data_IF_858548436172
#
_entry.id   IF_858548436172
#
_cell.length_a   1.000
_cell.length_b   1.000
_cell.length_c   1.000
_cell.angle_alpha   90.00
_cell.angle_beta   90.00
_cell.angle_gamma   90.00
#
_symmetry.space_group_name_H-M   'P 1'
#
loop_
_entity.id
_entity.type
_entity.pdbx_description
1 polymer ?
#
# COMPACT_ATOMS: atom_id res chain seq x y z
N UNK A 1 -14.83 -22.85 -22.22
CA UNK A 1 -13.61 -22.15 -22.16
C UNK A 1 -13.84 -20.87 -22.11
N UNK A 2 -13.79 -19.88 -20.92
CA UNK A 2 -13.19 -18.78 -20.60
C UNK A 2 -12.58 -18.07 -21.36
N UNK A 3 -12.94 -16.86 -21.97
CA UNK A 3 -11.87 -15.44 -22.62
C UNK A 3 -11.86 -14.36 -21.90
N UNK A 4 -10.84 -14.03 -22.07
CA UNK A 4 -10.27 -12.99 -21.36
C UNK A 4 -9.72 -11.99 -22.17
N UNK A 5 -9.78 -10.97 -21.76
CA UNK A 5 -8.73 -9.73 -22.73
C UNK A 5 -7.74 -9.23 -21.40
N UNK A 6 -6.81 -8.85 -22.00
CA UNK A 6 -5.79 -7.74 -20.95
C UNK A 6 -5.86 -6.37 -21.60
N UNK A 7 -5.93 -5.72 -21.00
CA UNK A 7 -5.92 -3.90 -20.90
C UNK A 7 -4.37 -3.27 -20.75
N UNK A 8 -3.51 -3.43 -21.39
CA UNK A 8 -1.80 -2.75 -20.91
C UNK A 8 -1.21 -3.92 -21.61
N UNK A 9 -0.32 -3.96 -22.00
CA UNK A 9 0.90 -5.08 -21.85
C UNK A 9 2.29 -4.76 -21.66
N UNK A 10 2.04 -4.07 -20.49
CA UNK A 10 3.58 -3.64 -19.91
C UNK A 10 4.34 -4.81 -18.97
N UNK A 11 4.56 -4.40 -17.71
CA UNK A 11 5.42 -5.83 -16.95
C UNK A 11 4.50 -6.33 -16.47
N UNK A 12 3.25 -6.00 -15.82
CA UNK A 12 2.14 -6.46 -14.86
C UNK A 12 1.59 -7.69 -16.39
N UNK A 13 0.64 -7.14 -17.27
CA UNK A 13 0.22 -7.09 -18.52
C UNK A 13 0.49 -8.75 -19.43
N UNK A 14 1.81 -8.22 -19.70
CA UNK A 14 2.97 -9.39 -20.48
C UNK A 14 2.91 -10.54 -19.20
N UNK A 15 3.02 -10.46 -17.85
CA UNK A 15 3.18 -11.05 -16.82
C UNK A 15 1.73 -12.15 -16.25
N UNK A 16 0.74 -11.57 -16.78
CA UNK A 16 -0.37 -12.40 -16.76
C UNK A 16 -0.94 -13.39 -18.24
N UNK A 17 -0.34 -12.96 -19.00
CA UNK A 17 -0.09 -13.97 -20.45
C UNK A 17 0.56 -14.93 -20.21
N UNK A 18 1.89 -15.03 -19.36
CA UNK A 18 2.66 -15.40 -19.09
C UNK A 18 2.55 -16.70 -18.04
N UNK A 19 1.53 -16.28 -16.94
CA UNK A 19 0.90 -17.07 -15.61
C UNK A 19 -0.03 -18.21 -16.10
N UNK A 20 -1.05 -17.36 -17.25
CA UNK A 20 -2.43 -17.63 -17.98
C UNK A 20 -1.68 -19.30 -18.72
N UNK A 21 -0.35 -19.07 -19.49
CA UNK A 21 0.16 -20.27 -20.94
C UNK A 21 1.08 -21.14 -19.30
N UNK A 22 1.62 -20.76 -18.35
CA UNK A 22 2.72 -21.65 -17.88
C UNK A 22 1.84 -22.21 -16.99
N UNK A 23 0.90 -21.84 -16.23
CA UNK A 23 -0.12 -22.63 -15.28
C UNK A 23 -1.86 -22.92 -15.46
N UNK A 24 -1.85 -23.14 -17.15
CA UNK A 24 -3.31 -23.19 -17.59
C UNK A 24 -3.65 -24.52 -16.98
N UNK A 25 -3.09 -25.66 -16.85
CA UNK A 25 -4.03 -26.92 -16.22
C UNK A 25 -4.58 -26.53 -14.72
N UNK A 26 -3.66 -25.89 -14.06
CA UNK A 26 -4.13 -25.60 -12.53
C UNK A 26 -4.71 -24.54 -12.51
N UNK A 27 -4.94 -23.31 -13.65
CA UNK A 27 -6.24 -22.87 -13.79
C UNK A 27 -7.45 -23.42 -14.14
N UNK A 28 -7.62 -23.82 -15.03
CA UNK A 28 -8.52 -24.29 -15.62
C UNK A 28 -9.06 -25.71 -14.73
N UNK A 29 -8.46 -25.80 -13.19
CA UNK A 29 -9.00 -26.55 -12.42
C UNK A 29 -9.88 -25.94 -11.37
N UNK A 30 -9.23 -24.72 -11.04
CA UNK A 30 -9.86 -23.95 -10.42
C UNK A 30 -10.51 -23.40 -10.30
N UNK A 31 -10.67 -22.74 -12.25
CA UNK A 31 -12.04 -21.87 -12.61
C UNK A 31 -12.83 -22.85 -12.92
N UNK A 32 -12.48 -24.30 -12.88
CA UNK A 32 -13.88 -24.99 -13.53
C UNK A 32 -13.58 -25.20 -14.97
N UNK A 33 -13.33 -24.55 -15.77
CA UNK A 33 -13.18 -24.49 -17.09
C UNK A 33 -11.31 -23.76 -17.59
N UNK A 34 -11.17 -24.18 -19.11
CA UNK A 34 -9.74 -23.50 -19.42
C UNK A 34 -10.07 -22.26 -19.61
N UNK A 35 -8.99 -21.20 -19.24
CA UNK A 35 -8.96 -19.96 -19.18
C UNK A 35 -7.73 -19.24 -20.41
N UNK A 36 -8.27 -18.96 -21.78
CA UNK A 36 -7.57 -18.12 -22.40
C UNK A 36 -7.29 -16.27 -23.02
N UNK A 37 -6.98 -15.74 -23.39
CA UNK A 37 -6.75 -14.30 -23.42
C UNK A 37 -6.82 -14.25 -24.74
N UNK A 38 -7.56 -13.97 -25.15
CA UNK A 38 -8.33 -13.87 -26.44
C UNK A 38 -7.81 -12.65 -27.20
N UNK A 39 -8.00 -11.45 -26.76
CA UNK A 39 -7.51 -9.93 -26.58
C UNK A 39 -6.48 -8.90 -25.71
N UNK A 40 -5.50 -8.67 -26.45
CA UNK A 40 -4.35 -7.90 -25.45
C UNK A 40 -4.90 -5.85 -26.16
N UNK A 41 -5.25 -5.57 -25.68
CA UNK A 41 -5.57 -4.13 -26.22
C UNK A 41 -4.43 -2.92 -25.47
N UNK A 42 -3.41 -2.33 -26.62
CA UNK A 42 -2.06 -1.78 -26.01
C UNK A 42 -2.07 -0.79 -27.39
N UNK A 43 -1.50 0.66 -26.91
CA UNK A 43 -1.81 1.45 -28.04
C UNK A 43 -0.31 1.73 -28.74
N UNK A 44 1.06 1.07 -28.52
CA UNK A 44 2.22 0.16 -28.61
C UNK A 44 2.13 -1.07 -29.73
N UNK A 45 3.12 -0.42 -30.82
CA UNK A 45 3.27 -1.82 -32.01
C UNK A 45 3.55 -3.40 -31.48
N UNK A 46 2.66 -3.80 -31.63
CA UNK A 46 3.70 -5.51 -31.58
C UNK A 46 3.50 -6.71 -32.59
N UNK A 47 3.42 -5.72 -33.80
CA UNK A 47 3.49 -6.82 -34.95
C UNK A 47 4.77 -7.56 -35.33
N UNK A 48 5.32 -7.66 -34.81
CA UNK A 48 6.88 -8.60 -34.64
C UNK A 48 6.67 -9.43 -33.30
N UNK A 49 5.78 -9.10 -32.64
CA UNK A 49 5.56 -10.49 -31.60
C UNK A 49 4.94 -11.79 -32.31
N UNK A 50 5.11 -12.74 -31.89
CA UNK A 50 4.97 -14.11 -31.86
C UNK A 50 3.36 -14.63 -31.04
N UNK A 51 2.79 -13.34 -30.40
CA UNK A 51 1.55 -13.21 -30.21
C UNK A 51 0.84 -11.75 -31.14
N UNK A 52 1.38 -11.50 -31.83
CA UNK A 52 0.71 -10.26 -32.60
C UNK A 52 -0.91 -10.55 -33.04
N UNK A 53 -1.60 -11.32 -33.09
CA UNK A 53 -2.64 -11.92 -33.88
C UNK A 53 -3.71 -11.49 -32.17
N UNK A 54 -3.31 -11.62 -30.88
CA UNK A 54 -4.20 -10.88 -29.61
C UNK A 54 -4.37 -9.44 -29.87
N UNK A 55 -3.39 -8.69 -30.46
CA UNK A 55 -3.41 -7.38 -30.40
C UNK A 55 -4.33 -6.50 -30.79
N UNK A 56 -5.11 -5.49 -30.60
CA UNK A 56 -6.14 -4.79 -30.77
C UNK A 56 -5.69 -3.36 -30.10
N UNK A 57 -6.14 -2.72 -31.07
CA UNK A 57 -5.94 -0.66 -30.58
C UNK A 57 -6.97 -0.09 -30.29
N UNK A 58 -8.27 -0.58 -30.13
CA UNK A 58 -9.59 -0.66 -29.49
C UNK A 58 -10.41 -1.38 -28.59
N UNK A 59 -10.95 -0.59 -27.59
CA UNK A 59 -11.64 -0.95 -26.11
C UNK A 59 -12.97 -1.90 -26.82
N UNK A 60 -13.57 -1.47 -28.37
CA UNK A 60 -14.26 -1.86 -28.68
C UNK A 60 -14.50 -3.32 -29.47
N UNK A 61 -13.64 -3.46 -29.76
CA UNK A 61 -13.13 -4.95 -30.33
C UNK A 61 -13.21 -6.38 -28.77
N UNK A 62 -13.36 -5.38 -28.15
CA UNK A 62 -13.49 -6.18 -26.38
C UNK A 62 -14.90 -6.30 -25.73
N UNK A 63 -15.71 -4.84 -26.40
CA UNK A 63 -16.83 -4.72 -25.80
C UNK A 63 -17.72 -4.97 -26.54
N UNK A 64 -17.28 -5.67 -28.18
CA UNK A 64 -18.52 -5.99 -28.86
C UNK A 64 -18.60 -7.61 -28.91
N UNK A 65 -17.35 -8.05 -28.23
CA UNK A 65 -17.37 -9.67 -28.33
C UNK A 65 -17.98 -10.37 -26.73
N UNK A 66 -19.37 -10.88 -27.17
CA UNK A 66 -19.84 -11.58 -26.36
C UNK A 66 -19.07 -12.73 -25.64
N UNK A 67 -17.98 -13.39 -25.95
CA UNK A 67 -17.20 -14.50 -25.57
C UNK A 67 -16.32 -13.65 -24.15
N UNK A 68 -16.19 -12.74 -24.51
CA UNK A 68 -15.58 -11.81 -23.00
C UNK A 68 -16.11 -11.84 -21.68
N UNK A 69 -15.98 -12.63 -20.91
CA UNK A 69 -16.30 -12.56 -19.49
C UNK A 69 -15.36 -11.71 -18.59
N UNK A 70 -14.33 -11.86 -18.67
CA UNK A 70 -13.39 -10.86 -17.97
C UNK A 70 -12.29 -10.21 -18.71
N UNK A 71 -11.88 -9.05 -18.08
CA UNK A 71 -11.26 -7.79 -19.03
C UNK A 71 -9.90 -7.65 -17.15
N UNK A 72 -8.97 -8.23 -17.83
CA UNK A 72 -7.37 -7.65 -16.89
C UNK A 72 -6.94 -6.10 -17.38
N UNK A 73 -7.31 -5.27 -16.32
CA UNK A 73 -6.76 -3.92 -16.16
C UNK A 73 -5.39 -3.81 -16.06
N UNK A 74 -3.96 -3.80 -16.29
CA UNK A 74 -2.83 -3.31 -16.12
C UNK A 74 -2.27 -2.15 -16.77
N UNK A 75 -3.06 -1.16 -17.69
CA UNK A 75 -2.49 0.52 -17.68
C UNK A 75 -1.81 1.09 -17.00
N UNK A 76 -2.89 1.29 -16.00
CA UNK A 76 -2.14 2.21 -14.78
C UNK A 76 -2.51 3.68 -14.63
N UNK A 77 -2.30 4.79 -13.79
CA UNK A 77 -3.03 5.75 -13.56
C UNK A 77 -4.56 5.69 -13.83
N UNK A 78 -5.14 6.51 -13.99
CA UNK A 78 -6.75 7.05 -14.14
C UNK A 78 -7.29 7.41 -15.27
N UNK A 79 -6.26 8.72 -16.25
CA UNK A 79 -6.85 9.02 -17.26
C UNK A 79 -7.26 7.86 -18.23
N UNK A 80 -6.89 7.04 -18.44
CA UNK A 80 -7.05 6.37 -19.88
C UNK A 80 -7.77 4.78 -18.67
N UNK A 81 -7.20 4.23 -18.09
CA UNK A 81 -8.00 2.88 -17.05
C UNK A 81 -8.96 3.59 -16.67
N UNK A 82 -9.43 4.35 -16.13
CA UNK A 82 -11.03 4.72 -15.55
C UNK A 82 -12.02 4.22 -16.27
N UNK A 83 -12.27 5.07 -17.56
CA UNK A 83 -13.48 5.03 -18.25
C UNK A 83 -13.28 3.69 -19.09
N UNK A 84 -12.47 3.11 -19.62
CA UNK A 84 -12.09 1.60 -19.82
C UNK A 84 -13.09 0.59 -19.17
N UNK A 85 -12.71 1.01 -18.00
CA UNK A 85 -12.97 0.08 -16.65
C UNK A 85 -14.65 0.25 -16.50
N UNK A 86 -15.07 1.63 -16.42
CA UNK A 86 -16.08 1.98 -16.78
C UNK A 86 -17.11 1.03 -17.32
N UNK A 87 -16.50 1.51 -18.87
CA UNK A 87 -17.42 1.07 -19.86
C UNK A 87 -17.06 -1.03 -19.41
N UNK A 88 -16.36 -1.02 -19.67
CA UNK A 88 -16.75 -2.76 -19.10
C UNK A 88 -17.41 -3.64 -18.15
N UNK A 89 -17.42 -2.83 -17.21
CA UNK A 89 -18.60 -3.21 -15.89
C UNK A 89 -19.91 -2.81 -16.20
N UNK A 90 -19.97 -1.56 -17.00
CA UNK A 90 -21.38 -1.35 -17.08
C UNK A 90 -22.20 -1.97 -18.50
N UNK A 91 -20.90 -2.96 -19.44
CA UNK A 91 -21.54 -3.79 -20.22
C UNK A 91 -21.21 -5.43 -19.64
N UNK A 92 -21.42 -5.11 -18.28
CA UNK A 92 -21.36 -6.87 -17.57
C UNK A 92 -20.51 -7.55 -17.53
N UNK A 93 -18.99 -7.16 -17.78
CA UNK A 93 -17.91 -7.81 -17.90
C UNK A 93 -17.39 -7.64 -16.65
N UNK A 94 -16.65 -8.63 -15.66
CA UNK A 94 -15.88 -8.17 -14.88
C UNK A 94 -14.87 -7.90 -14.61
N UNK A 95 -13.95 -6.92 -14.22
CA UNK A 95 -13.04 -6.67 -14.35
C UNK A 95 -12.25 -6.60 -12.99
N UNK A 96 -10.55 -6.91 -13.34
CA UNK A 96 -9.32 -7.35 -12.47
C UNK A 96 -8.60 -6.61 -12.40
N UNK A 97 -7.87 -5.80 -11.56
CA UNK A 97 -7.02 -4.64 -11.72
C UNK A 97 -6.20 -4.72 -10.87
N UNK A 98 -4.70 -4.32 -10.98
CA UNK A 98 -3.38 -3.77 -10.29
C UNK A 98 -3.31 -2.64 -9.87
N UNK A 99 -4.28 -1.56 -10.24
CA UNK A 99 -4.23 -0.48 -10.47
C UNK A 99 -4.84 0.83 -8.71
N UNK A 100 -3.80 0.63 -7.85
CA UNK A 100 -4.08 1.28 -6.66
C UNK A 100 -4.73 2.73 -6.83
N UNK A 101 -4.40 2.92 -8.08
CA UNK A 101 -4.71 4.58 -8.11
C UNK A 101 -5.96 5.13 -8.33
N UNK A 102 -6.39 4.36 -9.24
CA UNK A 102 -8.12 3.86 -9.78
C UNK A 102 -8.78 3.41 -8.72
N UNK A 103 -8.44 2.11 -7.77
CA UNK A 103 -9.08 1.58 -6.79
C UNK A 103 -9.32 2.72 -5.47
N UNK A 104 -8.18 3.42 -5.07
CA UNK A 104 -8.32 4.29 -4.13
C UNK A 104 -9.14 5.87 -4.01
N UNK A 105 -8.91 5.71 -5.33
CA UNK A 105 -9.86 7.10 -5.73
C UNK A 105 -11.26 6.61 -6.14
N UNK A 106 -11.75 5.91 -6.53
CA UNK A 106 -12.85 5.66 -7.74
C UNK A 106 -13.54 4.05 -6.90
N UNK A 107 -12.78 3.84 -6.23
CA UNK A 107 -13.31 2.32 -5.63
C UNK A 107 -14.83 2.16 -5.30
N UNK A 108 -15.17 2.74 -4.30
CA UNK A 108 -16.61 2.87 -4.21
C UNK A 108 -17.87 2.89 -5.31
N UNK A 109 -17.32 3.91 -5.99
CA UNK A 109 -18.05 4.01 -7.34
C UNK A 109 -18.20 2.84 -8.49
N UNK A 110 -16.97 2.54 -8.22
CA UNK A 110 -16.37 1.32 -9.50
C UNK A 110 -17.16 -0.17 -8.64
N UNK A 111 -17.08 -0.58 -6.95
CA UNK A 111 -17.73 -1.66 -6.55
C UNK A 111 -19.88 -1.26 -6.93
N UNK A 112 -20.11 -0.24 -6.81
CA UNK A 112 -21.08 0.33 -6.99
C UNK A 112 -21.70 -0.39 -8.08
N UNK A 113 -20.81 0.21 -9.46
CA UNK A 113 -20.78 -0.06 -10.77
C UNK A 113 -21.43 -1.39 -11.17
N UNK A 114 -20.02 -2.17 -10.58
CA UNK A 114 -19.77 -3.70 -10.46
C UNK A 114 -21.30 -4.28 -10.48
N UNK A 115 -21.61 -4.30 -8.56
CA UNK A 115 -22.83 -4.85 -8.55
C UNK A 115 -24.24 -4.68 -9.25
N UNK A 116 -24.42 -3.07 -10.31
CA UNK A 116 -25.65 -2.76 -10.49
C UNK A 116 -25.20 -3.37 -11.77
N UNK A 117 -24.32 -3.56 -13.07
CA UNK A 117 -24.31 -4.73 -13.69
C UNK A 117 -24.31 -5.95 -13.89
N UNK A 118 -24.45 -6.48 -12.35
CA UNK A 118 -24.02 -7.95 -11.99
C UNK A 118 -22.60 -8.40 -12.52
N UNK A 119 -21.50 -8.08 -12.58
CA UNK A 119 -20.21 -8.19 -12.69
C UNK A 119 -19.40 -7.97 -11.55
N UNK A 120 -17.91 -8.49 -11.56
CA UNK A 120 -17.30 -8.31 -10.51
C UNK A 120 -15.89 -7.22 -10.55
N UNK A 121 -15.91 -6.40 -9.91
CA UNK A 121 -14.57 -6.00 -9.81
C UNK A 121 -13.99 -6.32 -8.88
N UNK A 122 -12.26 -6.72 -8.95
CA UNK A 122 -11.16 -7.41 -8.28
C UNK A 122 -10.25 -6.31 -8.10
N UNK A 123 -9.24 -6.51 -7.29
CA UNK A 123 -8.27 -5.74 -6.96
C UNK A 123 -7.25 -6.03 -6.11
N UNK A 124 -7.08 -7.23 -6.12
CA UNK A 124 -6.36 -7.89 -4.97
C UNK A 124 -4.53 -7.10 -5.21
N UNK A 125 -4.27 -7.14 -6.72
CA UNK A 125 -2.95 -7.09 -7.23
C UNK A 125 -2.97 -5.21 -6.75
N UNK A 126 -3.72 -4.66 -6.57
CA UNK A 126 -4.10 -3.12 -6.06
C UNK A 126 -3.12 -3.30 -4.72
N UNK A 127 -2.83 -3.76 -3.48
CA UNK A 127 -1.96 -3.91 -2.34
C UNK A 127 -1.20 -5.37 -2.09
N UNK A 128 -0.11 -5.13 -1.75
CA UNK A 128 1.02 -5.97 -1.55
C UNK A 128 1.44 -6.62 -2.70
N UNK A 129 1.22 -6.50 -3.87
CA UNK A 129 1.61 -7.14 -5.35
C UNK A 129 1.40 -8.26 -5.19
N UNK A 130 2.58 -9.28 -4.78
CA UNK A 130 2.33 -10.92 -4.71
C UNK A 130 1.68 -11.63 -3.62
N UNK A 131 1.77 -10.40 -2.68
CA UNK A 131 1.49 -11.14 -1.09
C UNK A 131 -0.58 -10.85 -1.14
N UNK A 132 -0.58 -11.74 -1.18
CA UNK A 132 -2.38 -11.92 -0.56
C UNK A 132 -3.00 -11.32 0.61
N UNK A 133 -3.41 -10.39 0.42
CA UNK A 133 -4.26 -9.06 1.73
C UNK A 133 -5.84 -9.15 1.69
N UNK A 134 -6.12 -8.69 0.60
CA UNK A 134 -7.45 -8.19 0.14
C UNK A 134 -8.31 -9.14 0.32
N UNK A 135 -7.97 -10.30 -0.04
CA UNK A 135 -9.13 -11.78 -0.41
C UNK A 135 -9.04 -12.31 1.42
N UNK A 136 -7.84 -12.76 1.30
CA UNK A 136 -7.65 -13.04 3.06
C UNK A 136 -8.16 -11.97 4.00
N UNK A 137 -8.80 -10.46 3.83
CA UNK A 137 -9.33 -9.76 4.89
C UNK A 137 -10.90 -9.90 4.88
N UNK A 138 -11.48 -9.86 3.63
CA UNK A 138 -12.91 -10.46 3.19
C UNK A 138 -13.83 -11.79 3.39
N UNK A 139 -12.54 -12.95 3.38
CA UNK A 139 -13.09 -13.77 3.20
C UNK A 139 -12.27 -14.85 4.48
N UNK A 140 -11.05 -14.81 4.39
CA UNK A 140 -10.18 -15.54 5.92
C UNK A 140 -10.28 -14.41 6.94
N UNK A 141 -10.46 -13.35 7.44
CA UNK A 141 -10.59 -12.92 8.22
C UNK A 141 -12.49 -12.47 8.63
N UNK A 142 -12.70 -12.72 7.75
CA UNK A 142 -14.55 -12.14 7.41
C UNK A 142 -15.44 -12.45 8.94
N UNK A 143 -14.76 -13.48 9.66
CA UNK A 143 -15.48 -13.61 10.96
C UNK A 143 -14.86 -12.36 12.44
N UNK A 144 -13.95 -11.62 12.06
CA UNK A 144 -13.54 -10.70 12.89
C UNK A 144 -13.53 -9.29 12.58
N UNK A 145 -13.57 -8.21 13.22
CA UNK A 145 -13.34 -7.20 13.56
C UNK A 145 -11.78 -6.87 13.31
N UNK A 146 -11.56 -5.55 12.40
CA UNK A 146 -10.07 -5.31 11.92
C UNK A 146 -10.08 -4.09 12.57
N UNK A 147 -9.68 -3.92 13.38
CA UNK A 147 -9.36 -2.37 14.73
C UNK A 147 -8.16 -2.31 14.47
N UNK A 148 -6.86 -2.56 13.54
CA UNK A 148 -5.44 -2.07 12.80
C UNK A 148 -5.10 -2.66 12.18
N UNK A 149 -4.51 -1.86 11.37
CA UNK A 149 -3.53 -2.55 10.12
C UNK A 149 -2.13 -1.59 10.52
N UNK A 150 -1.33 -2.20 10.31
CA UNK A 150 0.07 -1.50 10.03
C UNK A 150 1.00 -2.31 8.82
N UNK A 151 1.38 -1.50 7.92
CA UNK A 151 2.11 -2.14 6.50
C UNK A 151 2.92 -1.36 6.59
N UNK A 152 4.10 -2.32 6.13
CA UNK A 152 4.98 -1.73 5.25
C UNK A 152 5.22 -2.34 3.83
N UNK A 153 4.38 -1.33 3.07
CA UNK A 153 3.97 -1.95 1.99
C UNK A 153 4.29 -0.97 1.01
N UNK A 154 5.51 -0.72 0.77
CA UNK A 154 6.48 -0.13 -0.17
C UNK A 154 7.61 -0.32 -0.45
N UNK A 155 8.20 -1.53 -1.20
CA UNK A 155 8.99 -2.14 -1.34
C UNK A 155 10.18 -1.29 -1.28
N UNK A 156 10.60 0.19 -2.23
CA UNK A 156 11.57 1.14 -2.82
C UNK A 156 12.30 1.70 -1.22
N UNK A 157 11.46 2.00 -0.37
CA UNK A 157 11.54 2.59 1.38
C UNK A 157 12.02 1.57 1.58
N UNK A 158 11.61 0.74 1.94
CA UNK A 158 11.94 -0.68 2.88
C UNK A 158 13.47 -0.87 2.47
N UNK A 159 13.73 -1.02 1.46
CA UNK A 159 14.76 -1.38 0.34
C UNK A 159 15.96 -0.33 1.17
N UNK A 160 15.51 0.99 0.66
CA UNK A 160 16.56 2.11 1.19
C UNK A 160 16.78 2.34 2.67
N UNK A 161 15.95 1.95 3.94
CA UNK A 161 15.89 2.10 4.65
C UNK A 161 16.76 0.91 5.32
N UNK A 162 17.32 -0.40 4.92
CA UNK A 162 17.41 -1.58 4.77
C UNK A 162 19.05 -1.25 4.43
N UNK A 163 19.41 -0.16 3.52
CA UNK A 163 20.19 -0.25 3.02
C UNK A 163 21.41 0.82 3.72
N UNK A 164 20.56 1.74 4.48
CA UNK A 164 21.12 2.42 5.15
C UNK A 164 21.21 2.03 6.60
N UNK A 165 20.67 1.07 6.90
CA UNK A 165 20.70 0.22 8.33
C UNK A 165 22.06 -0.44 8.19
N UNK A 166 22.52 -1.10 7.14
CA UNK A 166 23.58 -2.31 6.89
C UNK A 166 24.04 -1.92 6.53
N UNK A 167 24.46 -1.01 5.71
CA UNK A 167 25.64 0.24 5.08
C UNK A 167 26.19 1.03 5.51
N UNK A 168 25.37 1.38 6.46
CA UNK A 168 25.42 3.16 7.28
C UNK A 168 25.79 4.12 6.47
N UNK A 169 24.68 4.48 5.51
CA UNK A 169 24.84 5.19 4.41
C UNK A 169 23.65 6.20 4.13
N UNK A 170 23.69 7.18 4.11
CA UNK A 170 22.73 8.21 4.06
C UNK A 170 21.77 8.11 2.81
N UNK A 171 20.73 8.63 3.19
CA UNK A 171 19.61 8.72 2.37
C UNK A 171 19.86 9.30 0.46
N UNK A 172 20.41 9.85 0.05
CA UNK A 172 20.84 10.01 -1.30
C UNK A 172 21.46 8.83 -2.20
N UNK A 173 22.61 8.29 -1.09
CA UNK A 173 23.41 7.36 -1.62
C UNK A 173 22.45 6.14 -1.43
N UNK A 174 21.53 5.75 -0.83
CA UNK A 174 20.76 4.65 -1.14
C UNK A 174 19.30 4.96 -2.26
N UNK A 175 18.76 6.07 -2.36
CA UNK A 175 18.14 6.40 -3.50
C UNK A 175 18.88 6.07 -4.98
N UNK A 176 20.06 6.76 -5.17
CA UNK A 176 20.89 6.47 -6.18
C UNK A 176 21.18 4.95 -6.56
N UNK A 177 21.31 3.59 -5.59
CA UNK A 177 21.41 2.66 -5.53
C UNK A 177 19.54 2.07 -5.91
N UNK A 178 18.75 2.41 -5.30
CA UNK A 178 17.46 2.08 -5.46
C UNK A 178 17.47 2.38 -7.26
N UNK A 179 17.40 3.67 -7.42
CA UNK A 179 17.72 3.76 -8.72
C UNK A 179 18.24 2.97 -9.58
N UNK A 180 19.37 2.73 -9.60
CA UNK A 180 19.86 1.65 -10.51
C UNK A 180 19.77 0.58 -10.62
N UNK A 181 19.34 -0.11 -9.63
CA UNK A 181 18.32 -1.09 -9.54
C UNK A 181 17.06 -1.67 -10.13
N UNK A 182 16.76 -0.31 -10.72
CA UNK A 182 14.93 0.03 -11.01
C UNK A 182 14.39 0.11 -10.03
N UNK A 183 14.27 -0.03 -9.11
CA UNK A 183 13.37 0.14 -7.44
C UNK A 183 12.67 1.59 -7.44
N UNK A 184 13.31 2.77 -7.61
CA UNK A 184 12.85 3.60 -7.76
C UNK A 184 13.26 4.74 -9.19
N UNK A 185 12.10 5.57 -9.32
CA UNK A 185 12.17 6.27 -10.57
C UNK A 185 13.05 7.43 -10.89
N UNK A 186 14.03 7.36 -11.71
CA UNK A 186 15.16 8.35 -11.94
C UNK A 186 14.73 9.87 -11.52
N UNK A 187 13.59 10.31 -12.27
CA UNK A 187 13.13 11.29 -12.75
C UNK A 187 12.53 12.07 -11.31
N UNK A 188 11.53 11.00 -10.74
CA UNK A 188 10.60 11.20 -9.94
C UNK A 188 10.36 10.16 -8.93
N UNK A 189 10.93 10.24 -8.14
CA UNK A 189 10.89 9.03 -6.96
C UNK A 189 9.55 9.36 -5.69
N UNK A 190 9.38 10.41 -6.15
CA UNK A 190 8.32 11.02 -5.19
C UNK A 190 7.45 10.10 -4.85
N UNK A 191 6.52 9.47 -5.12
CA UNK A 191 5.37 8.13 -5.41
C UNK A 191 6.20 7.34 -4.27
N UNK A 192 7.16 6.89 -3.90
CA UNK A 192 7.78 5.96 -3.38
C UNK A 192 8.33 7.16 -1.98
N UNK A 193 9.44 7.90 -2.16
CA UNK A 193 10.08 8.49 -0.79
C UNK A 193 9.21 9.31 -0.47
N UNK A 194 7.84 9.59 -0.68
CA UNK A 194 7.48 10.83 -0.35
C UNK A 194 6.53 10.35 0.59
N UNK A 195 5.57 8.70 0.48
CA UNK A 195 5.02 7.63 0.57
C UNK A 195 3.51 7.61 0.18
N UNK A 196 3.54 8.53 -1.09
CA UNK A 196 2.05 8.65 -1.91
C UNK A 196 1.76 6.97 -1.89
N UNK A 197 2.37 6.08 -2.55
CA UNK A 197 2.48 4.67 -2.71
C UNK A 197 1.54 4.11 -2.02
N UNK A 198 2.12 4.24 -0.48
CA UNK A 198 1.54 3.93 0.58
C UNK A 198 0.44 3.88 1.00
N UNK A 199 0.43 5.55 1.18
CA UNK A 199 -0.94 6.32 1.42
C UNK A 199 -1.85 5.82 0.54
N UNK A 200 -2.01 5.47 -0.84
CA UNK A 200 -3.12 4.61 -1.72
C UNK A 200 -3.47 3.28 -1.66
N UNK A 201 -2.15 2.69 -0.46
CA UNK A 201 -2.51 1.33 -0.57
C UNK A 201 -3.15 1.12 0.86
N UNK A 202 -3.02 2.06 1.85
CA UNK A 202 -3.71 2.08 3.26
C UNK A 202 -5.13 2.97 3.39
N UNK A 203 -5.39 3.63 2.15
CA UNK A 203 -6.77 3.85 1.69
C UNK A 203 -7.77 3.08 1.37
N UNK A 204 -7.35 1.91 0.63
CA UNK A 204 -7.77 0.96 0.10
C UNK A 204 -7.60 -0.28 1.43
N UNK A 205 -7.23 -0.61 1.90
CA UNK A 205 -7.03 -1.67 3.37
C UNK A 205 -8.08 -1.01 4.58
N UNK A 206 -7.70 0.23 4.68
CA UNK A 206 -9.09 0.92 5.57
C UNK A 206 -10.51 1.38 4.95
N UNK A 207 -10.45 1.22 3.62
CA UNK A 207 -11.87 1.61 3.34
C UNK A 207 -12.39 0.45 3.61
N UNK A 208 -11.92 -0.75 3.28
CA UNK A 208 -12.62 -2.44 3.35
C UNK A 208 -12.65 -2.72 4.74
N UNK A 209 -11.24 -2.44 5.97
CA UNK A 209 -11.73 -2.35 7.57
C UNK A 209 -12.63 -1.72 7.57
N UNK A 210 -13.02 -0.53 7.60
CA UNK A 210 -14.02 0.49 8.23
C UNK A 210 -15.78 0.36 7.07
N UNK A 211 -15.57 -0.47 6.04
CA UNK A 211 -16.76 -0.34 5.13
C UNK A 211 -17.24 1.03 4.03
N UNK A 212 -16.44 1.81 4.51
CA UNK A 212 -16.48 3.02 4.10
C UNK A 212 -15.31 3.55 3.24
N UNK A 213 -15.67 4.59 2.42
CA UNK A 213 -14.56 5.10 0.82
C UNK A 213 -13.66 5.85 1.91
N UNK A 214 -11.99 5.64 2.05
CA UNK A 214 -11.57 6.22 2.70
C UNK A 214 -10.39 7.33 1.51
N UNK A 215 -10.38 8.33 1.40
CA UNK A 215 -9.89 8.93 0.54
C UNK A 215 -8.04 9.35 1.00
N UNK A 216 -7.57 8.99 -0.59
CA UNK A 216 -6.19 9.42 0.02
C UNK A 216 -5.63 10.57 0.63
N UNK A 217 -6.07 11.46 -0.11
CA UNK A 217 -6.04 13.09 0.51
C UNK A 217 -6.61 13.54 1.87
N UNK A 218 -6.99 12.68 2.34
CA UNK A 218 -7.11 12.70 3.91
C UNK A 218 -6.18 12.06 4.71
N UNK A 219 -5.72 11.26 4.18
CA UNK A 219 -4.24 10.74 5.04
C UNK A 219 -3.16 11.47 5.42
N UNK A 220 -3.28 11.83 6.67
CA UNK A 220 -1.32 12.25 6.98
C UNK A 220 -0.38 11.59 5.85
N UNK A 221 0.12 12.39 5.29
CA UNK A 221 1.02 11.56 4.44
C UNK A 221 2.81 11.70 4.64
N UNK A 222 3.96 11.11 5.39
CA UNK A 222 5.43 11.57 5.61
C UNK A 222 6.04 10.75 4.91
N UNK A 223 7.05 10.92 4.42
CA UNK A 223 8.29 10.13 3.87
C UNK A 223 9.50 9.61 4.55
N UNK A 224 10.60 9.71 4.09
CA UNK A 224 12.04 9.02 4.50
C UNK A 224 12.55 10.01 3.68
N UNK A 225 12.88 11.09 3.36
CA UNK A 225 13.54 11.72 2.99
C UNK A 225 14.67 13.01 3.97
N UNK A 226 13.62 12.76 5.46
CA UNK A 226 14.30 13.37 6.29
C UNK A 226 15.15 12.72 7.26
N UNK A 227 15.11 11.53 7.09
CA UNK A 227 15.73 10.27 7.78
C UNK A 227 17.21 10.62 7.33
N UNK A 228 18.15 10.45 8.97
CA UNK A 228 19.82 10.54 8.57
C UNK A 228 20.16 9.23 9.14
N UNK A 229 21.84 8.81 9.24
CA UNK A 229 22.54 8.29 9.57
C UNK A 229 22.30 8.55 11.36
N UNK A 230 22.18 9.49 11.77
CA UNK A 230 22.24 9.57 13.05
C UNK A 230 21.09 8.71 13.43
N UNK A 231 19.79 9.15 13.17
CA UNK A 231 18.69 8.37 13.74
C UNK A 231 18.66 6.97 13.24
N UNK A 232 19.36 6.77 12.23
CA UNK A 232 19.47 4.88 12.31
C UNK A 232 20.43 4.43 13.10
N UNK A 233 21.06 5.29 14.03
CA UNK A 233 21.72 4.74 14.75
C UNK A 233 21.28 4.70 16.23
N UNK A 234 20.51 5.80 16.39
CA UNK A 234 19.58 6.00 17.70
C UNK A 234 18.80 4.97 17.29
N UNK A 235 17.94 4.73 16.30
CA UNK A 235 16.59 3.50 16.59
C UNK A 235 17.46 2.44 16.82
N UNK A 236 18.73 1.75 16.76
CA UNK A 236 19.20 0.53 17.17
C UNK A 236 20.07 0.61 18.43
N UNK A 237 20.31 2.08 19.26
CA UNK A 237 20.42 2.54 20.03
C UNK A 237 19.04 2.21 21.48
N UNK A 238 18.31 2.12 20.50
CA UNK A 238 16.44 2.09 20.89
C UNK A 238 16.19 0.67 21.00
N UNK A 239 16.90 -0.63 20.66
CA UNK A 239 16.54 -1.74 20.01
C UNK A 239 15.16 -2.19 19.39
N UNK A 240 15.16 -0.60 18.38
CA UNK A 240 14.20 -0.10 17.18
C UNK A 240 15.20 -0.51 15.71
N UNK A 241 14.51 -0.58 14.43
CA UNK A 241 14.42 -0.49 13.32
C UNK A 241 13.48 0.68 12.52
N UNK A 242 13.94 1.94 11.55
CA UNK A 242 13.58 2.73 11.47
C UNK A 242 12.06 2.08 10.18
N UNK A 243 11.25 2.43 9.92
CA UNK A 243 10.49 1.45 8.72
C UNK A 243 9.22 2.65 8.37
N UNK A 244 8.80 2.74 7.07
CA UNK A 244 7.84 3.67 6.82
C UNK A 244 6.59 2.79 6.75
N UNK A 245 5.68 3.25 7.41
CA UNK A 245 4.39 2.27 8.10
C UNK A 245 3.22 2.83 7.35
N UNK A 246 2.22 2.39 6.65
CA UNK A 246 1.34 2.69 6.45
C UNK A 246 -0.10 1.90 7.37
N UNK A 247 -0.64 2.98 8.38
CA UNK A 247 -1.26 2.17 9.37
C UNK A 247 -2.34 2.89 9.22
N UNK A 248 -4.00 2.12 9.65
CA UNK A 248 -5.17 2.37 10.49
C UNK A 248 -5.31 1.68 11.46
N UNK A 249 -6.10 2.66 12.09
CA UNK A 249 -6.35 2.18 13.57
C UNK A 249 -7.83 2.89 14.06
N UNK A 250 -8.87 1.92 14.49
CA UNK A 250 -10.06 2.15 15.21
C UNK A 250 -10.23 2.24 16.73
N UNK A 251 -10.28 3.52 16.83
CA UNK A 251 -10.76 3.61 18.35
C UNK A 251 -11.91 2.87 18.79
N UNK A 252 -12.50 2.40 20.32
CA UNK A 252 -13.35 1.80 20.85
C UNK A 252 -14.68 3.08 20.62
N UNK A 253 -14.39 3.82 20.83
CA UNK A 253 -16.01 4.94 19.81
C UNK A 253 -16.14 5.00 18.50
N UNK A 254 -15.41 3.77 17.66
CA UNK A 254 -15.42 4.18 16.40
C UNK A 254 -14.96 5.36 15.44
N UNK A 255 -13.90 5.79 16.37
CA UNK A 255 -13.32 6.97 15.39
C UNK A 255 -12.10 6.07 14.94
N UNK A 256 -11.50 6.29 13.89
CA UNK A 256 -10.64 5.88 12.89
C UNK A 256 -10.00 6.57 12.27
N UNK A 257 -8.71 6.50 12.12
CA UNK A 257 -7.67 7.81 12.21
C UNK A 257 -6.21 6.62 11.01
N UNK A 258 -5.44 7.44 10.21
CA UNK A 258 -4.81 6.23 8.96
C UNK A 258 -3.65 7.39 8.64
N UNK A 259 -2.42 7.10 8.66
CA UNK A 259 -1.72 7.26 8.26
C UNK A 259 -0.60 7.24 7.41
N UNK A 260 0.26 7.63 7.08
CA UNK A 260 1.64 6.91 6.69
C UNK A 260 2.66 7.92 7.17
N UNK A 261 3.67 7.35 7.94
CA UNK A 261 5.27 8.13 8.31
C UNK A 261 6.24 7.27 8.85
N UNK A 262 7.47 7.40 8.83
CA UNK A 262 8.28 6.88 9.40
C UNK A 262 7.69 6.49 10.82
N UNK A 263 8.49 5.51 11.46
CA UNK A 263 8.42 4.70 12.90
C UNK A 263 9.58 4.33 13.17
N UNK A 264 9.79 4.40 14.74
CA UNK A 264 10.46 3.56 14.87
C UNK A 264 10.04 2.43 15.66
N UNK A 265 10.70 0.76 15.05
CA UNK A 265 9.69 -0.39 15.44
C UNK A 265 10.52 -1.45 15.81
N UNK A 266 9.87 -1.58 17.52
CA UNK A 266 11.22 -2.58 18.22
C UNK A 266 11.34 -3.68 17.84
N UNK A 267 12.41 -4.24 17.52
CA UNK A 267 12.81 -5.21 17.39
C UNK A 267 11.98 -6.71 17.78
N UNK A 268 11.07 -6.72 18.67
CA UNK A 268 10.22 -7.33 19.52
C UNK A 268 8.90 -7.69 18.54
N UNK A 269 8.87 -6.41 17.47
CA UNK A 269 7.67 -6.71 16.89
C UNK A 269 7.76 -7.25 15.58
N UNK A 270 6.91 -7.74 14.85
CA UNK A 270 7.43 -8.67 13.21
C UNK A 270 7.66 -7.94 12.48
N UNK A 271 7.18 -6.27 12.25
CA UNK A 271 7.53 -5.34 11.15
C UNK A 271 8.61 -5.50 10.87
N UNK A 272 9.83 -5.17 12.27
CA UNK A 272 11.13 -4.64 12.00
C UNK A 272 12.06 -5.51 11.72
N UNK A 273 11.62 -6.74 10.89
CA UNK A 273 12.54 -7.95 10.93
C UNK A 273 12.40 -7.74 9.08
N UNK A 274 11.23 -6.92 8.78
CA UNK A 274 10.80 -7.12 7.39
C UNK A 274 12.05 -5.95 6.39
N UNK A 275 12.93 -6.92 6.14
CA UNK A 275 13.69 -5.99 4.81
C UNK A 275 13.82 -6.24 3.36
N UNK A 276 14.91 -5.44 2.72
CA UNK A 276 14.90 -5.25 1.41
C UNK A 276 13.27 -4.97 0.53
N UNK A 277 12.95 -5.53 -0.20
CA UNK A 277 12.16 -5.60 -1.19
C UNK A 277 10.82 -5.85 -0.46
N UNK A 278 11.02 -6.62 0.58
CA UNK A 278 9.80 -7.47 1.13
C UNK A 278 8.44 -6.61 1.57
N UNK A 279 7.68 -7.04 1.65
CA UNK A 279 6.30 -6.10 2.39
C UNK A 279 5.98 -6.95 3.58
N UNK A 280 5.27 -6.54 4.19
CA UNK A 280 4.56 -7.44 5.37
C UNK A 280 3.56 -6.48 5.66
N UNK A 281 1.48 -7.25 6.14
CA UNK A 281 0.75 -6.16 6.70
C UNK A 281 0.63 -6.98 7.56
N UNK A 282 0.58 -6.16 8.94
CA UNK A 282 0.45 -7.03 10.60
C UNK A 282 -1.27 -6.23 10.23
N UNK A 283 -2.07 -7.33 10.69
CA UNK A 283 -3.87 -6.60 10.90
C UNK A 283 -4.46 -7.15 12.46
N UNK A 284 -4.75 -6.63 13.28
CA UNK A 284 -5.39 -7.23 14.19
C UNK A 284 -7.25 -7.52 14.64
N UNK A 285 -7.26 -8.65 14.81
CA UNK A 285 -8.19 -8.89 14.80
C UNK A 285 -9.11 -8.96 16.11
N UNK A 286 -10.61 -8.74 16.52
CA UNK A 286 -10.90 -9.11 17.51
C UNK A 286 -10.99 -10.04 18.05
N UNK A 287 -11.23 -11.55 17.42
CA UNK A 287 -11.09 -12.75 18.24
C UNK A 287 -9.71 -13.49 17.38
N UNK A 288 -8.95 -13.30 16.06
CA UNK A 288 -8.01 -13.75 15.48
C UNK A 288 -6.82 -13.29 16.90
N UNK A 289 -6.68 -12.00 16.98
CA UNK A 289 -5.56 -11.49 17.71
C UNK A 289 -4.69 -11.11 16.21
N UNK A 290 -3.23 -11.03 16.13
CA UNK A 290 -2.33 -10.72 15.49
C UNK A 290 -1.70 -11.66 14.20
N UNK A 291 -2.58 -11.00 12.86
CA UNK A 291 -1.67 -11.88 12.05
C UNK A 291 -1.06 -11.07 10.63
N UNK A 292 0.27 -11.37 10.34
CA UNK A 292 1.07 -11.25 9.38
C UNK A 292 0.73 -11.84 8.11
N UNK A 293 0.69 -10.94 6.93
CA UNK A 293 0.82 -10.90 5.50
C UNK A 293 2.80 -10.99 5.23
N UNK A 294 3.24 -11.40 4.67
CA UNK A 294 4.39 -11.24 4.21
C UNK A 294 5.32 -12.09 2.88
N UNK A 295 5.25 -11.74 2.13
CA UNK A 295 6.07 -11.46 0.46
C UNK A 295 6.87 -10.60 -0.37
N UNK A 296 6.88 -10.61 -1.45
CA UNK A 296 6.40 -9.80 -2.49
C UNK A 296 5.90 -8.76 -2.60
N UNK A 297 6.14 -7.30 -2.28
CA UNK A 297 5.21 -6.11 -2.15
C UNK A 297 4.73 -5.86 -4.09
N UNK A 298 5.94 -6.34 -5.05
CA UNK A 298 5.75 -6.12 -6.41
C UNK A 298 7.11 -6.99 -7.15
N UNK A 299 6.92 -6.65 -8.49
CA UNK A 299 7.31 -7.42 -9.51
C UNK A 299 6.43 -8.02 -10.46
N UNK A 300 6.91 -8.55 -11.94
CA UNK A 300 6.06 -8.89 -12.81
C UNK A 300 5.60 -10.23 -12.44
N UNK A 301 6.00 -11.45 -11.87
CA UNK A 301 5.08 -12.50 -12.06
C UNK A 301 4.38 -12.75 -10.67
N UNK A 302 4.55 -11.90 -9.75
CA UNK A 302 4.23 -11.77 -8.47
C UNK A 302 2.79 -11.34 -8.33
N UNK A 303 2.66 -10.43 -8.85
CA UNK A 303 1.67 -9.25 -9.44
C UNK A 303 0.39 -9.80 -10.51
N UNK A 304 0.87 -10.13 -11.07
CA UNK A 304 0.68 -11.14 -12.27
C UNK A 304 -0.62 -12.29 -11.50
N UNK A 305 -0.06 -12.79 -10.69
CA UNK A 305 -0.29 -13.91 -10.30
C UNK A 305 -1.65 -13.44 -8.74
N UNK A 306 -1.23 -12.45 -8.66
CA UNK A 306 -2.60 -11.86 -7.69
C UNK A 306 -3.17 -11.45 -9.07
N UNK A 307 -3.19 -10.94 -9.93
CA UNK A 307 -4.51 -10.58 -10.73
C UNK A 307 -4.95 -11.96 -11.27
N UNK A 308 -4.25 -13.02 -11.59
CA UNK A 308 -4.79 -14.10 -12.79
C UNK A 308 -5.65 -15.02 -11.56
N UNK A 309 -5.68 -14.54 -10.18
CA UNK A 309 -6.12 -15.04 -8.94
C UNK A 309 -7.40 -14.79 -8.83
N UNK A 310 -7.58 -13.72 -9.06
CA UNK A 310 -8.75 -12.50 -9.56
C UNK A 310 -9.81 -12.82 -10.47
N UNK A 311 -8.99 -12.95 -11.59
CA UNK A 311 -9.90 -13.66 -12.55
C UNK A 311 -10.18 -15.36 -12.47
N UNK A 312 -9.87 -15.56 -11.24
CA UNK A 312 -10.57 -17.09 -11.19
C UNK A 312 -11.35 -16.63 -10.49
N UNK A 313 -11.53 -16.43 -9.56
CA UNK A 313 -12.55 -15.60 -8.54
C UNK A 313 -13.86 -15.07 -9.03
N UNK A 314 -13.68 -14.23 -10.19
CA UNK A 314 -14.40 -13.61 -11.40
C UNK A 314 -14.90 -14.15 -11.89
N UNK A 315 -14.66 -15.56 -12.49
CA UNK A 315 -15.30 -16.45 -13.15
C UNK A 315 -16.18 -17.33 -12.58
N UNK A 316 -15.64 -17.95 -10.86
CA UNK A 316 -16.28 -18.50 -10.44
C UNK A 316 -17.44 -18.07 -9.47
N UNK A 317 -17.50 -16.97 -8.86
CA UNK A 317 -18.35 -16.27 -8.02
C UNK A 317 -19.06 -15.17 -8.58
N UNK A 318 -18.30 -14.55 -9.81
CA UNK A 318 -19.11 -13.68 -10.27
C UNK A 318 -19.57 -11.83 -9.54
N UNK A 319 -20.71 -11.45 -9.88
CA UNK A 319 -20.86 -10.43 -8.80
C UNK A 319 -21.15 -11.31 -6.95
N UNK A 320 -21.05 -12.49 -6.56
CA UNK A 320 -21.26 -12.95 -5.29
C UNK A 320 -20.18 -12.12 -5.08
N UNK A 321 -19.44 -12.41 -5.37
CA UNK A 321 -18.08 -12.17 -4.64
C UNK A 321 -17.94 -10.26 -4.00
N UNK A 322 -18.62 -9.42 -4.03
CA UNK A 322 -19.58 -8.24 -3.62
C UNK A 322 -20.01 -8.22 -2.50
N UNK A 323 -20.62 -9.39 -2.24
CA UNK A 323 -21.49 -9.89 -0.99
C UNK A 323 -20.77 -9.84 0.16
N UNK A 324 -19.37 -9.85 0.01
CA UNK A 324 -18.30 -9.67 1.57
C UNK A 324 -17.24 -8.51 1.20
N UNK A 325 -16.48 -8.64 -0.26
CA UNK A 325 -15.79 -7.70 -1.17
C UNK A 325 -16.55 -6.33 -1.32
N UNK A 326 -17.06 -5.16 -0.41
CA UNK A 326 -17.99 -3.98 -0.79
C UNK A 326 -17.25 -3.25 0.26
N UNK A 327 -17.49 -1.65 -0.13
CA UNK A 327 -17.60 -0.31 0.80
C UNK A 327 -18.59 0.60 0.29
N UNK A 328 -19.00 1.30 0.99
CA UNK A 328 -19.78 2.30 0.69
C UNK A 328 -19.26 3.59 0.39
N UNK A 329 -19.46 4.77 -0.59
CA UNK A 329 -19.20 5.92 -0.59
C UNK A 329 -19.20 6.46 0.85
N UNK A 330 -18.09 7.47 1.26
CA UNK A 330 -18.18 7.82 2.23
C UNK A 330 -19.19 9.37 2.12
N UNK A 331 -20.12 9.45 3.60
CA UNK A 331 -20.93 10.46 3.40
C UNK A 331 -20.13 11.83 3.44
N UNK A 332 -18.89 12.05 3.89
CA UNK A 332 -18.44 13.09 3.75
C UNK A 332 -16.70 12.88 3.60
N UNK A 333 -15.90 13.60 3.25
CA UNK A 333 -14.50 13.75 2.80
C UNK A 333 -14.03 13.00 4.30
N UNK A 334 -14.55 13.80 5.27
CA UNK A 334 -13.90 14.10 7.08
C UNK A 334 -14.01 12.99 7.90
N UNK A 335 -14.19 11.49 7.66
CA UNK A 335 -13.86 10.45 8.43
C UNK A 335 -13.05 10.36 8.92
N UNK A 336 -11.72 10.95 8.76
CA UNK A 336 -10.39 10.04 9.52
C UNK A 336 -10.45 11.41 10.41
N UNK A 337 -10.13 11.00 11.70
CA UNK A 337 -9.84 11.63 13.00
C UNK A 337 -8.36 11.79 13.47
N UNK A 338 -7.65 12.76 13.90
CA UNK A 338 -6.21 12.40 14.69
C UNK A 338 -6.24 11.76 15.28
N UNK A 339 -4.79 10.98 14.98
CA UNK A 339 -4.29 9.54 15.94
C UNK A 339 -4.67 9.99 17.83
N UNK A 340 -5.58 9.64 18.50
CA UNK A 340 -5.62 9.96 20.00
C UNK A 340 -5.02 9.11 21.13
N UNK A 341 -3.88 8.27 20.34
CA UNK A 341 -3.46 7.33 21.05
C UNK A 341 -2.29 7.78 21.76
N UNK A 342 -1.58 7.47 22.54
CA UNK A 342 -0.30 7.43 22.97
C UNK A 342 0.49 6.46 23.11
N UNK A 343 1.86 7.30 22.18
CA UNK A 343 3.41 6.53 22.15
C UNK A 343 4.34 6.79 22.56
N UNK A 344 5.76 6.20 23.05
CA UNK A 344 6.95 6.61 22.73
C UNK A 344 7.15 7.70 21.58
N UNK A 345 7.80 8.95 21.99
CA UNK A 345 8.44 9.49 20.14
C UNK A 345 9.91 10.14 20.83
N UNK A 346 10.24 9.59 19.58
CA UNK A 346 11.15 10.08 19.33
C UNK A 346 11.59 11.55 18.23
N UNK A 347 12.62 11.81 19.07
CA UNK A 347 12.52 14.05 18.66
C UNK A 347 13.80 14.18 18.41
N UNK A 348 14.22 14.57 17.51
CA UNK A 348 15.47 14.75 16.77
C UNK A 348 15.83 16.79 16.50
N UNK A 349 16.18 17.07 17.49
CA UNK A 349 15.96 18.94 17.82
C UNK A 349 17.28 19.49 17.77
N UNK A 350 17.21 20.57 16.71
CA UNK A 350 18.50 21.42 16.77
C UNK A 350 18.07 22.68 17.81
N UNK A 351 19.42 23.44 17.91
CA UNK A 351 19.24 24.84 18.58
C UNK A 351 18.83 24.63 19.60
N UNK A 352 18.88 23.62 20.61
CA UNK A 352 18.62 23.70 21.85
C UNK A 352 18.91 22.86 22.48
N UNK A 353 19.72 23.05 23.69
CA UNK A 353 20.53 22.07 24.42
C UNK A 353 20.01 20.74 25.19
N UNK A 354 20.22 19.67 24.90
CA UNK A 354 20.55 18.67 25.38
C UNK A 354 19.07 18.18 26.77
N UNK A 355 20.10 19.13 27.91
CA UNK A 355 19.86 19.28 29.19
C UNK A 355 18.54 19.93 29.58
N UNK A 356 17.56 20.57 28.26
CA UNK A 356 16.82 21.84 28.62
C UNK A 356 15.49 20.68 27.93
N UNK A 357 15.77 19.49 27.38
CA UNK A 357 14.60 18.59 26.61
C UNK A 357 13.40 18.06 27.41
N UNK A 358 14.45 17.58 28.87
CA UNK A 358 13.34 17.15 29.67
C UNK A 358 12.51 17.92 30.74
N UNK A 359 12.39 18.95 30.43
CA UNK A 359 11.97 20.39 31.08
C UNK A 359 10.86 20.70 30.20
N UNK A 360 10.96 20.29 28.65
CA UNK A 360 10.01 21.19 27.63
C UNK A 360 9.46 20.09 27.22
N UNK A 361 9.66 18.72 26.92
CA UNK A 361 9.38 17.22 26.40
C UNK A 361 8.37 16.36 27.38
N UNK A 362 8.76 16.77 28.43
CA UNK A 362 8.16 16.03 29.45
C UNK A 362 9.24 14.76 29.84
N UNK A 363 8.92 13.52 30.37
CA UNK A 363 9.73 12.52 30.71
C UNK A 363 10.25 11.55 29.74
N UNK A 364 11.37 11.16 30.18
CA UNK A 364 12.14 10.91 28.63
C UNK A 364 13.71 11.13 28.91
N UNK A 365 14.40 10.72 28.17
CA UNK A 365 16.03 10.39 27.94
C UNK A 365 16.29 10.94 26.74
N UNK A 366 17.82 11.44 26.61
CA UNK A 366 18.48 11.76 25.87
C UNK A 366 18.67 10.65 25.11
N UNK A 367 19.02 10.20 23.66
CA UNK A 367 19.59 9.28 23.25
C UNK A 367 21.00 9.57 22.06
N UNK A 368 21.02 10.61 22.06
CA UNK A 368 22.37 10.92 21.76
C UNK A 368 22.28 12.50 21.65
N UNK A 369 23.60 13.21 21.66
CA UNK A 369 23.89 14.85 21.59
C UNK A 369 25.34 15.17 20.44
N UNK A 370 25.21 15.75 19.78
CA UNK A 370 26.21 15.59 18.77
C UNK A 370 26.24 16.51 17.79
N UNK A 371 27.34 17.77 17.69
CA UNK A 371 27.38 18.62 16.92
C UNK A 371 25.82 19.39 16.46
N UNK A 372 25.52 19.94 18.04
CA UNK A 372 24.15 21.03 18.27
C UNK A 372 22.93 20.27 17.69
N UNK A 373 23.01 18.94 17.19
CA UNK A 373 22.13 18.03 17.62
C UNK A 373 21.93 17.39 18.73
N UNK A 374 20.30 16.84 19.14
CA UNK A 374 20.20 16.17 20.43
C UNK A 374 18.89 15.27 19.64
N UNK A 375 18.59 14.47 20.13
CA UNK A 375 17.88 12.95 20.12
C UNK A 375 17.62 13.00 21.86
N UNK A 376 15.83 12.74 21.83
CA UNK A 376 15.27 12.66 22.74
C UNK A 376 14.21 11.81 22.89
N UNK A 377 13.80 10.91 23.64
CA UNK A 377 12.92 9.60 23.50
C UNK A 377 11.90 10.12 24.75
N UNK A 378 10.33 10.82 24.07
CA UNK A 378 9.56 11.21 25.03
C UNK A 378 8.77 9.52 25.53
N UNK A 379 8.65 9.50 26.59
CA UNK A 379 8.20 7.90 27.13
C UNK A 379 6.65 7.81 26.31
N UNK A 380 5.91 8.30 26.95
CA UNK A 380 4.90 8.85 26.34
C UNK A 380 3.72 9.67 26.04
N UNK A 381 3.71 10.54 24.65
CA UNK A 381 2.95 11.28 24.16
C UNK A 381 1.56 11.35 23.35
N UNK A 382 1.19 11.61 23.41
CA UNK A 382 -0.61 11.88 21.63
C UNK A 382 0.44 12.92 20.67
N UNK A 383 0.20 12.86 19.68
CA UNK A 383 0.08 13.30 18.40
C UNK A 383 0.07 15.14 19.34
N UNK A 384 -0.92 15.67 19.85
CA UNK A 384 -1.11 17.24 19.94
C UNK A 384 -0.17 17.33 21.03
N UNK A 385 0.05 16.64 21.92
CA UNK A 385 1.19 16.97 22.80
C UNK A 385 2.56 17.44 21.97
N UNK A 386 2.63 16.39 20.87
CA UNK A 386 4.09 16.37 20.21
C UNK A 386 4.09 18.16 19.35
N UNK A 387 2.91 18.04 19.04
CA UNK A 387 3.14 19.13 18.34
C UNK A 387 3.02 20.82 19.03
N UNK A 388 2.61 20.63 20.31
CA UNK A 388 2.82 21.54 21.48
C UNK A 388 4.08 21.88 22.06
N UNK A 389 4.89 20.19 21.95
CA UNK A 389 6.52 20.31 22.43
C UNK A 389 6.94 21.01 21.31
N UNK A 390 6.75 20.78 20.07
CA UNK A 390 7.34 21.55 18.79
C UNK A 390 7.44 23.08 18.91
N UNK A 391 6.18 23.37 19.33
CA UNK A 391 5.91 25.03 19.45
C UNK A 391 7.04 25.65 20.33
N UNK A 392 7.04 25.25 21.73
CA UNK A 392 7.82 25.32 23.02
C UNK A 392 9.42 25.05 22.21
N UNK A 393 9.88 24.35 21.47
CA UNK A 393 11.20 24.15 21.02
C UNK A 393 11.19 25.17 19.97
N UNK A 394 10.62 25.76 19.11
CA UNK A 394 10.12 26.47 18.62
C UNK A 394 10.90 27.92 19.46
N UNK A 395 9.98 28.64 20.35
CA UNK A 395 10.17 29.69 21.16
C UNK A 395 11.36 29.80 21.63
N UNK A 396 12.13 28.75 22.17
CA UNK A 396 13.44 28.80 22.73
C UNK A 396 14.35 29.01 21.41
N UNK A 397 14.05 29.21 20.24
CA UNK A 397 15.10 29.01 18.82
C UNK A 397 15.61 27.80 18.64
N UNK A 398 14.84 26.86 18.66
CA UNK A 398 15.40 25.54 18.25
C UNK A 398 14.19 24.81 17.13
N UNK A 399 14.58 23.78 16.53
CA UNK A 399 12.92 23.28 15.91
C UNK A 399 13.77 21.76 16.25
N UNK A 400 12.31 21.14 16.02
CA UNK A 400 12.40 19.20 15.88
C UNK A 400 12.23 19.12 14.57
N UNK A 401 13.43 18.44 13.65
CA UNK A 401 14.21 18.35 12.98
C UNK A 401 13.59 17.39 12.36
N UNK A 402 13.25 16.10 13.18
CA UNK A 402 12.37 14.75 12.92
C UNK A 402 11.56 14.50 14.27
N UNK A 403 10.33 13.83 14.01
CA UNK A 403 10.00 13.09 15.58
C UNK A 403 9.38 11.72 15.02
N UNK A 404 9.13 10.84 15.46
CA UNK A 404 8.70 9.74 15.01
C UNK A 404 7.95 8.61 15.78
N UNK A 405 7.06 8.11 15.98
CA UNK A 405 5.73 7.21 16.91
C UNK A 405 7.45 6.22 17.28
N UNK A 406 7.06 5.63 18.39
CA UNK A 406 7.81 4.03 18.16
C UNK A 406 6.67 3.41 18.47
N UNK A 407 6.29 2.16 17.98
CA UNK A 407 5.75 1.00 17.90
C UNK A 407 6.55 -0.39 18.53
N UNK A 408 5.55 -0.29 19.83
CA UNK A 408 5.99 -1.56 20.71
C UNK A 408 5.06 -2.36 20.34
N UNK A 409 4.75 -4.04 21.12
CA UNK A 409 4.01 -5.17 20.75
C UNK A 409 2.59 -4.29 20.24
#
# INVERSE_FOLDING_TARGET
MAKIAIMGFGTVGSGVLEVCRRNAASIARRAGEPVEVKYILDVRDFSGSPDAALFTKSIDTILNDPEIKVVVETIGGTKFAYPYVRRCLESGRSVCTSNKEMVATYGAELLALAKEHSAAFLFEASVGGGTPIITPMHQCLAANHISSIRGIVNGTTNFMLTKMKRENMGFDEALKIAQQLGYAETKDPGDDVDGRDACRKIAILASLACGHHVYPDNIPTRGIRDITVADIKAAEKLDSAIKLIAWYNEGGDGQMAAGVEPMLVSNSNQLAGVDDVFNAVLMKGDMLGDVVFYGKGAGKLPTASAVVADVIDALKEGVKVHDSLFWKPAEKPEGLLEDRNTYPWYLRVTGVAAALLPSVAGAGHVVFEDNGEAAYLVDAATSADIAAVTEKIEVLGGKVALDMKKLED
#
